data_IF_535190106312
#
_entry.id   IF_535190106312
#
_cell.length_a   1.000
_cell.length_b   1.000
_cell.length_c   1.000
_cell.angle_alpha   90.00
_cell.angle_beta   90.00
_cell.angle_gamma   90.00
#
_symmetry.space_group_name_H-M   'P 1'
#
loop_
_entity.id
_entity.type
_entity.pdbx_description
1 polymer ?
#
# COMPACT_ATOMS: atom_id res chain seq x y z
N UNK A 1 13.19 -19.35 -1.47
CA UNK A 1 14.44 -18.21 -3.00
C UNK A 1 13.79 -16.87 -2.76
N UNK A 2 14.65 -15.81 -3.08
CA UNK A 2 14.75 -14.57 -3.50
C UNK A 2 14.54 -14.08 -4.85
N UNK A 3 13.11 -13.56 -5.22
CA UNK A 3 12.95 -13.27 -6.50
C UNK A 3 13.07 -11.68 -7.08
N UNK A 4 13.51 -11.59 -7.94
CA UNK A 4 13.66 -10.27 -8.76
C UNK A 4 12.95 -9.96 -9.55
N UNK A 5 12.18 -8.90 -8.61
CA UNK A 5 11.35 -8.09 -9.57
C UNK A 5 11.80 -6.95 -10.55
N UNK A 6 11.35 -6.52 -11.49
CA UNK A 6 12.03 -5.12 -12.17
C UNK A 6 10.43 -4.10 -12.42
N UNK A 7 10.19 -3.07 -11.99
CA UNK A 7 9.46 -2.43 -11.82
C UNK A 7 10.22 -1.12 -12.97
N UNK A 8 9.08 -0.48 -13.49
CA UNK A 8 9.34 1.29 -14.12
C UNK A 8 7.92 1.56 -13.45
N UNK A 9 9.12 2.64 -13.14
CA UNK A 9 8.25 4.18 -12.71
C UNK A 9 8.44 5.43 -13.02
N UNK A 10 7.45 5.90 -13.41
CA UNK A 10 7.53 7.52 -13.86
C UNK A 10 8.53 8.55 -12.74
N UNK A 11 8.87 9.40 -12.91
CA UNK A 11 9.40 10.39 -12.00
C UNK A 11 8.56 10.94 -11.07
N UNK A 12 7.30 11.07 -11.23
CA UNK A 12 6.28 11.30 -10.10
C UNK A 12 6.10 10.07 -9.06
N UNK A 13 6.07 9.05 -9.38
CA UNK A 13 5.88 7.89 -8.61
C UNK A 13 7.46 7.51 -8.32
N UNK A 14 8.39 7.47 -8.73
CA UNK A 14 9.77 7.41 -8.14
C UNK A 14 9.55 8.52 -7.15
N UNK A 15 9.48 9.63 -6.84
CA UNK A 15 9.40 10.70 -5.75
C UNK A 15 8.52 10.11 -4.59
N UNK A 16 7.61 9.60 -5.15
CA UNK A 16 6.68 9.41 -4.12
C UNK A 16 7.23 8.15 -3.41
N UNK A 17 7.61 7.10 -3.97
CA UNK A 17 8.40 5.89 -3.53
C UNK A 17 9.46 6.38 -2.45
N UNK A 18 10.25 7.02 -3.06
CA UNK A 18 11.31 7.76 -2.13
C UNK A 18 11.16 8.25 -1.14
N UNK A 19 9.77 9.61 -0.88
CA UNK A 19 9.40 9.91 0.09
C UNK A 19 8.47 9.25 1.24
N UNK A 20 8.01 8.22 0.67
CA UNK A 20 7.56 7.13 1.74
C UNK A 20 8.72 6.05 1.75
N UNK A 21 10.08 5.90 1.70
CA UNK A 21 10.69 4.78 1.95
C UNK A 21 11.35 5.95 3.17
N UNK A 22 11.49 7.30 2.80
CA UNK A 22 12.65 8.23 4.11
C UNK A 22 11.84 8.16 5.26
N UNK A 23 9.94 8.74 5.08
CA UNK A 23 9.49 8.63 6.11
C UNK A 23 9.11 7.08 7.12
N UNK A 24 9.51 6.23 6.42
CA UNK A 24 9.21 4.98 7.03
C UNK A 24 10.30 4.47 7.50
N UNK A 25 11.46 4.93 7.09
CA UNK A 25 13.23 4.42 7.33
C UNK A 25 13.23 3.48 6.96
N UNK A 26 12.75 3.60 5.86
CA UNK A 26 13.58 1.45 5.08
C UNK A 26 13.00 1.85 3.83
N UNK A 27 14.21 0.99 2.73
CA UNK A 27 13.86 1.13 1.49
C UNK A 27 12.81 1.14 0.45
N UNK A 28 12.65 0.95 -0.91
CA UNK A 28 11.86 1.16 -1.73
C UNK A 28 11.39 0.06 -2.07
N UNK A 29 12.17 -1.33 -2.11
CA UNK A 29 11.66 -2.74 -1.71
C UNK A 29 10.77 -3.03 -0.27
N UNK A 30 11.29 -2.24 0.72
CA UNK A 30 10.69 -2.37 2.20
C UNK A 30 9.01 -1.89 2.16
N UNK A 31 9.17 -0.66 0.96
CA UNK A 31 7.90 0.11 0.89
C UNK A 31 7.17 -0.76 0.15
N UNK A 32 7.63 -1.62 -1.18
CA UNK A 32 6.91 -2.86 -1.96
C UNK A 32 6.24 -3.55 -1.23
N UNK A 33 7.30 -3.94 -0.11
CA UNK A 33 6.03 -5.59 0.38
C UNK A 33 5.51 -4.93 1.58
N UNK A 34 5.79 -3.72 2.02
CA UNK A 34 4.06 -3.29 3.09
C UNK A 34 3.27 -3.01 2.34
N UNK A 35 3.19 -2.40 0.95
CA UNK A 35 2.12 -2.12 0.06
C UNK A 35 1.43 -3.65 -0.47
N UNK A 36 2.50 -4.52 -0.24
CA UNK A 36 1.45 -5.78 -1.07
C UNK A 36 0.84 -6.56 0.02
N UNK A 37 1.57 -6.03 1.45
CA UNK A 37 0.96 -7.00 3.08
C UNK A 37 -0.52 -6.04 2.95
N UNK A 38 -0.96 -4.78 2.97
CA UNK A 38 -2.10 -3.97 3.36
C UNK A 38 -2.62 -4.40 1.69
N UNK A 39 -2.34 -4.61 0.30
CA UNK A 39 -3.49 -4.82 -0.44
C UNK A 39 -3.91 -6.69 -0.54
N UNK A 40 -3.01 -7.32 0.16
CA UNK A 40 -3.49 -8.86 0.50
C UNK A 40 -4.67 -8.38 1.61
N UNK A 41 -5.06 -8.01 2.58
CA UNK A 41 -5.44 -7.74 3.02
C UNK A 41 -6.87 -7.03 2.89
N UNK A 42 -6.29 -6.01 1.90
CA UNK A 42 -7.72 -5.23 1.37
C UNK A 42 -8.46 -6.12 0.16
N UNK A 43 -7.88 -7.33 -0.76
CA UNK A 43 -8.33 -8.41 -1.28
C UNK A 43 -9.12 -9.50 -0.52
N UNK A 44 -8.61 -9.85 1.14
CA UNK A 44 -9.48 -10.82 1.59
C UNK A 44 -10.94 -9.92 2.37
N UNK A 45 -10.92 -8.77 2.71
CA UNK A 45 -11.76 -8.53 3.39
C UNK A 45 -12.89 -7.97 2.42
N UNK A 46 -12.42 -7.57 1.19
CA UNK A 46 -13.73 -7.14 -0.31
C UNK A 46 -14.12 -8.34 -0.30
N UNK A 47 -13.98 -9.69 -0.27
CA UNK A 47 -14.16 -11.42 -0.72
C UNK A 47 -15.59 -11.42 0.45
N UNK A 48 -15.09 -10.86 1.52
CA UNK A 48 -16.19 -11.12 3.01
C UNK A 48 -16.95 -9.96 2.73
N UNK A 49 -17.26 -9.23 1.59
CA UNK A 49 -18.22 -7.91 1.84
C UNK A 49 -17.83 -6.52 2.21
N UNK A 50 -16.39 -6.52 3.34
CA UNK A 50 -16.10 -5.05 3.75
C UNK A 50 -15.34 -4.80 2.69
N UNK A 51 -15.21 -3.22 3.44
CA UNK A 51 -14.47 -2.07 2.79
C UNK A 51 -13.25 -1.58 3.99
N UNK A 52 -12.47 -0.93 2.99
CA UNK A 52 -11.08 -0.48 4.06
C UNK A 52 -11.54 0.85 4.10
N UNK A 53 -11.16 1.21 5.17
CA UNK A 53 -11.08 2.87 5.69
C UNK A 53 -10.21 3.67 6.64
N UNK A 54 -10.06 4.85 6.32
CA UNK A 54 -8.53 5.15 7.58
C UNK A 54 -10.01 5.81 8.54
N UNK A 55 -9.22 5.39 10.13
CA UNK A 55 -10.32 5.32 11.13
C UNK A 55 -9.68 6.63 12.46
N UNK A 56 -10.59 7.36 12.22
CA UNK A 56 -9.87 8.35 13.60
C UNK A 56 -10.97 7.72 14.88
N UNK A 57 -10.69 7.37 16.06
CA UNK A 57 -11.27 6.96 16.88
C UNK A 57 -12.27 5.47 16.62
N UNK A 58 -13.60 5.70 16.84
CA UNK A 58 -14.97 4.82 16.61
C UNK A 58 -15.45 5.36 15.08
N UNK A 59 -15.20 6.44 14.07
CA UNK A 59 -15.06 6.98 13.33
C UNK A 59 -14.35 6.48 12.04
N UNK A 60 -14.89 6.24 10.95
CA UNK A 60 -14.35 5.72 9.47
C UNK A 60 -14.23 6.94 8.77
N UNK A 61 -12.84 7.84 8.54
CA UNK A 61 -12.94 9.30 7.95
C UNK A 61 -12.68 9.48 6.60
N UNK A 62 -11.82 8.31 5.88
CA UNK A 62 -11.86 7.85 4.61
C UNK A 62 -12.38 6.75 4.32
N UNK A 63 -13.07 6.29 3.18
CA UNK A 63 -13.24 5.08 2.66
C UNK A 63 -11.96 4.86 1.65
N UNK A 64 -11.77 3.60 1.70
CA UNK A 64 -10.63 3.78 0.55
C UNK A 64 -11.07 3.18 -0.49
N UNK A 65 -11.52 3.37 -1.62
CA UNK A 65 -12.21 2.89 -2.72
C UNK A 65 -11.38 2.63 -3.60
N UNK A 66 -11.84 1.51 -4.43
CA UNK A 66 -10.95 1.23 -5.59
C UNK A 66 -9.95 0.21 -5.73
N UNK A 67 -9.87 -0.98 -4.95
CA UNK A 67 -9.17 -2.08 -5.28
C UNK A 67 -9.43 -2.92 -5.61
N UNK A 68 -9.53 -2.65 -6.92
CA UNK A 68 -9.98 -3.68 -8.43
C UNK A 68 -8.67 -4.42 -8.30
#
# INVERSE_FOLDING_TARGET
>A
MANKLSVQFNDRQTKVLEDMADALGTTKSGVLKTALALLEVAIRESKDGHSLGVVKGDKVIKEIVGIE
#
